data_IF_683188851068
#
_entry.id   IF_683188851068
#
_cell.length_a   1.000
_cell.length_b   1.000
_cell.length_c   1.000
_cell.angle_alpha   90.00
_cell.angle_beta   90.00
_cell.angle_gamma   90.00
#
_symmetry.space_group_name_H-M   'P 1'
#
loop_
_entity.id
_entity.type
_entity.pdbx_description
1 polymer ?
#
# COMPACT_ATOMS: atom_id res chain seq x y z
N UNK A 1 -14.81 40.69 4.43
CA UNK A 1 -13.64 40.04 3.48
C UNK A 1 -12.57 39.23 3.97
N UNK A 2 -12.50 38.01 2.99
CA UNK A 2 -12.37 36.78 3.38
C UNK A 2 -10.74 36.74 3.64
N UNK A 3 -10.31 36.62 4.28
CA UNK A 3 -9.14 36.78 4.04
C UNK A 3 -8.34 35.25 3.72
N UNK A 4 -8.69 34.24 3.35
CA UNK A 4 -8.66 33.33 2.72
C UNK A 4 -9.50 32.94 1.35
N UNK A 5 -8.72 32.11 0.17
CA UNK A 5 -9.96 32.09 -0.95
C UNK A 5 -10.32 30.91 -0.88
N UNK A 6 -11.70 30.94 -0.92
CA UNK A 6 -12.78 29.77 -1.01
C UNK A 6 -12.00 28.28 -1.58
N UNK A 7 -11.14 28.43 -2.62
CA UNK A 7 -10.31 26.93 -2.52
C UNK A 7 -9.64 26.64 -1.19
N UNK A 8 -8.35 27.46 -0.63
CA UNK A 8 -7.61 26.98 0.21
C UNK A 8 -8.79 26.82 1.37
N UNK A 9 -9.99 27.09 1.72
CA UNK A 9 -10.63 26.76 2.35
C UNK A 9 -11.31 25.23 2.35
N UNK A 10 -11.67 25.23 1.28
CA UNK A 10 -11.99 23.47 0.62
C UNK A 10 -10.84 22.79 1.20
N UNK A 11 -9.71 22.70 0.27
CA UNK A 11 -8.58 21.96 0.65
C UNK A 11 -7.81 21.68 1.61
N UNK A 12 -8.34 22.84 2.72
CA UNK A 12 -8.26 22.68 4.25
C UNK A 12 -8.88 21.82 4.95
N UNK A 13 -10.14 22.11 4.53
CA UNK A 13 -11.40 20.81 4.94
C UNK A 13 -11.37 19.57 4.52
N UNK A 14 -10.12 19.26 3.05
CA UNK A 14 -10.34 17.95 2.62
C UNK A 14 -8.89 17.09 3.82
N UNK A 15 -8.34 17.93 3.93
CA UNK A 15 -6.67 17.81 4.50
C UNK A 15 -7.45 17.48 6.15
N UNK A 16 -8.55 18.26 7.02
CA UNK A 16 -8.82 18.20 8.49
C UNK A 16 -9.61 17.00 8.33
N UNK A 17 -10.21 16.88 7.31
CA UNK A 17 -11.54 15.52 7.24
C UNK A 17 -10.22 14.12 6.99
N UNK A 18 -9.45 14.41 6.32
CA UNK A 18 -8.65 13.09 6.30
C UNK A 18 -7.65 12.72 7.18
N UNK A 19 -7.04 13.46 8.24
CA UNK A 19 -6.45 13.90 9.69
C UNK A 19 -7.57 12.84 10.42
N UNK A 20 -8.80 13.37 10.60
CA UNK A 20 -9.71 12.70 11.65
C UNK A 20 -10.09 11.44 11.15
N UNK A 21 -10.25 11.10 10.19
CA UNK A 21 -10.71 9.92 9.71
C UNK A 21 -9.46 9.10 9.78
N UNK A 22 -8.42 9.21 9.40
CA UNK A 22 -6.98 8.61 9.71
C UNK A 22 -7.31 8.19 11.64
N UNK A 23 -7.56 9.26 12.30
CA UNK A 23 -7.20 8.98 13.56
C UNK A 23 -8.35 8.16 14.27
N UNK A 24 -9.21 8.30 13.70
CA UNK A 24 -10.95 7.32 14.22
C UNK A 24 -9.83 6.27 13.63
N UNK A 25 -9.65 6.24 12.17
CA UNK A 25 -9.33 4.37 11.81
C UNK A 25 -8.27 3.61 12.90
N UNK A 26 -7.08 4.64 13.41
CA UNK A 26 -5.73 4.25 14.27
C UNK A 26 -6.87 3.66 15.76
N UNK A 27 -7.56 4.86 16.70
CA UNK A 27 -8.16 4.99 17.35
C UNK A 27 -9.35 3.09 18.08
N UNK A 28 -9.73 2.81 16.49
CA UNK A 28 -10.58 1.54 16.63
C UNK A 28 -9.99 0.92 16.51
N UNK A 29 -8.91 0.58 16.11
CA UNK A 29 -7.80 -0.55 16.17
C UNK A 29 -7.64 -1.26 17.40
N UNK A 30 -7.81 -0.34 18.26
CA UNK A 30 -7.20 0.26 19.55
C UNK A 30 -7.82 0.21 20.80
N UNK A 31 -9.41 -0.05 20.62
CA UNK A 31 -9.85 0.49 22.02
C UNK A 31 -11.41 0.01 21.88
N UNK A 32 -12.30 0.65 22.87
CA UNK A 32 -13.35 -0.28 23.37
C UNK A 32 -14.33 0.32 22.88
N UNK A 33 -15.52 -0.95 22.26
CA UNK A 33 -16.48 -0.46 21.14
C UNK A 33 -17.57 0.74 21.24
N UNK A 34 -17.76 1.16 22.90
CA UNK A 34 -18.65 2.06 23.42
C UNK A 34 -18.56 3.28 23.25
N UNK A 35 -17.10 3.56 23.51
CA UNK A 35 -16.57 5.14 22.81
C UNK A 35 -16.47 5.58 21.68
N UNK A 36 -16.19 4.28 20.65
CA UNK A 36 -16.19 4.57 19.38
C UNK A 36 -17.59 5.16 18.85
N UNK A 37 -19.02 4.85 19.71
CA UNK A 37 -20.39 5.10 19.22
C UNK A 37 -20.15 6.84 19.53
N UNK A 38 -19.62 7.14 20.35
CA UNK A 38 -20.04 8.34 20.52
C UNK A 38 -19.01 9.68 19.70
N UNK A 39 -17.78 9.08 19.54
CA UNK A 39 -16.71 9.82 18.72
C UNK A 39 -16.92 9.59 17.25
N UNK A 40 -17.78 8.33 16.50
CA UNK A 40 -18.31 8.32 15.21
C UNK A 40 -18.94 9.95 15.15
N UNK A 41 -20.01 10.17 16.48
CA UNK A 41 -21.05 10.98 15.97
C UNK A 41 -20.88 12.20 15.61
N UNK A 42 -19.59 12.50 16.86
CA UNK A 42 -18.81 13.98 16.56
C UNK A 42 -17.82 13.54 15.36
N UNK A 43 -17.54 13.09 14.66
CA UNK A 43 -16.89 13.04 13.00
C UNK A 43 -18.29 12.99 12.48
N UNK A 44 -19.28 12.64 12.26
CA UNK A 44 -20.88 12.60 11.43
C UNK A 44 -20.71 14.15 11.08
N UNK A 45 -21.18 14.67 12.59
CA UNK A 45 -21.55 16.21 12.77
C UNK A 45 -20.66 17.24 12.17
N UNK A 46 -19.32 16.62 12.32
CA UNK A 46 -17.96 17.66 12.03
C UNK A 46 -18.32 17.38 10.43
N UNK A 47 -18.72 16.34 9.26
CA UNK A 47 -18.37 16.09 7.91
C UNK A 47 -19.85 17.18 8.01
N UNK A 48 -20.83 16.88 8.47
CA UNK A 48 -21.96 17.41 7.65
C UNK A 48 -21.53 19.04 8.10
N UNK A 49 -21.09 19.55 9.20
CA UNK A 49 -20.73 20.87 9.31
C UNK A 49 -20.25 21.24 8.26
N UNK A 50 -19.14 21.14 7.78
CA UNK A 50 -17.80 20.86 6.63
C UNK A 50 -18.55 21.20 5.36
N UNK A 51 -19.63 20.23 5.36
CA UNK A 51 -20.20 20.46 3.44
C UNK A 51 -21.52 21.60 4.21
N UNK A 52 -21.53 21.90 4.93
CA UNK A 52 -23.11 22.93 5.11
C UNK A 52 -22.10 24.16 4.37
N UNK A 53 -20.88 24.27 5.03
CA UNK A 53 -20.09 25.84 3.89
C UNK A 53 -20.42 25.78 2.68
N UNK A 54 -20.55 27.16 2.49
CA UNK A 54 -20.54 27.22 0.74
C UNK A 54 -19.98 26.91 -0.19
N UNK A 55 -18.71 27.32 0.33
CA UNK A 55 -17.31 26.90 -0.11
C UNK A 55 -17.48 25.17 -0.53
N UNK A 56 -17.48 24.66 0.20
CA UNK A 56 -17.94 23.02 0.45
C UNK A 56 -18.76 22.26 -0.40
N UNK A 57 -20.38 23.05 -0.81
CA UNK A 57 -21.22 22.09 -1.36
C UNK A 57 -20.63 21.51 -2.05
N UNK A 58 -20.13 22.26 -3.23
CA UNK A 58 -19.76 22.02 -4.47
C UNK A 58 -18.55 20.72 -4.62
N UNK A 59 -17.92 20.63 -3.52
CA UNK A 59 -16.45 19.48 -3.41
C UNK A 59 -16.72 18.33 -3.46
N UNK A 60 -16.72 17.71 -4.63
CA UNK A 60 -16.79 16.41 -5.19
C UNK A 60 -15.71 14.94 -4.22
N UNK A 61 -14.78 15.78 -3.58
CA UNK A 61 -13.99 14.89 -2.96
C UNK A 61 -14.74 14.67 -1.39
N UNK A 62 -14.59 15.86 -0.86
CA UNK A 62 -15.89 15.89 0.18
C UNK A 62 -17.01 14.71 0.25
N UNK A 63 -17.44 14.95 -0.75
CA UNK A 63 -18.60 14.17 -0.93
C UNK A 63 -18.58 12.38 -0.87
N UNK A 64 -17.09 12.19 -1.37
CA UNK A 64 -16.69 11.42 -1.52
C UNK A 64 -15.95 10.60 -0.49
N UNK A 65 -15.27 11.26 0.61
CA UNK A 65 -15.08 10.89 1.88
C UNK A 65 -16.12 11.02 2.87
N UNK A 66 -17.40 11.67 2.67
CA UNK A 66 -18.60 11.76 3.82
C UNK A 66 -19.49 10.19 3.45
N UNK A 67 -19.50 9.54 2.09
CA UNK A 67 -19.87 8.72 1.55
C UNK A 67 -18.87 7.27 1.84
N UNK A 68 -17.56 7.25 2.06
CA UNK A 68 -16.74 6.33 2.21
C UNK A 68 -17.02 6.04 3.67
N UNK A 69 -16.47 7.12 4.73
CA UNK A 69 -16.59 7.38 5.84
C UNK A 69 -18.43 6.69 6.16
N UNK A 70 -19.55 6.75 6.12
CA UNK A 70 -20.88 6.19 5.84
C UNK A 70 -20.83 4.84 5.70
N UNK A 71 -19.74 4.23 4.79
CA UNK A 71 -20.15 2.60 4.36
C UNK A 71 -18.97 1.98 5.19
N UNK A 72 -18.07 2.47 5.57
CA UNK A 72 -17.03 2.50 6.78
C UNK A 72 -17.90 1.65 7.71
N UNK A 73 -18.92 2.48 8.20
CA UNK A 73 -19.91 2.67 9.56
C UNK A 73 -20.93 1.11 9.36
N UNK A 74 -20.92 0.71 7.99
CA UNK A 74 -22.32 -0.16 7.53
C UNK A 74 -23.63 0.49 6.97
N UNK A 75 -23.69 1.83 6.87
CA UNK A 75 -24.16 2.25 6.42
C UNK A 75 -24.24 2.61 4.85
N UNK A 76 -24.67 1.08 4.26
CA UNK A 76 -23.94 0.64 2.81
C UNK A 76 -24.95 1.92 2.02
N UNK A 77 -26.60 1.47 2.28
CA UNK A 77 -27.59 2.25 1.57
C UNK A 77 -27.54 3.57 1.60
N UNK A 78 -27.15 4.52 2.34
CA UNK A 78 -26.84 6.17 2.80
C UNK A 78 -25.84 6.24 1.95
N UNK A 79 -24.65 5.41 1.75
CA UNK A 79 -23.07 5.75 1.70
C UNK A 79 -23.66 5.51 0.26
N UNK A 80 -24.08 4.31 -0.43
CA UNK A 80 -24.86 4.64 -1.94
C UNK A 80 -25.81 5.89 -2.48
N UNK A 81 -26.24 6.37 -2.12
CA UNK A 81 -27.21 7.38 -2.35
C UNK A 81 -26.05 8.81 -2.21
N UNK A 82 -25.29 8.80 -1.08
CA UNK A 82 -24.44 10.18 -0.96
C UNK A 82 -23.54 9.88 -2.09
N UNK A 83 -22.93 8.75 -2.84
CA UNK A 83 -22.36 8.56 -3.95
C UNK A 83 -22.84 8.81 -5.13
N UNK A 84 -23.56 8.54 -5.43
CA UNK A 84 -24.68 9.33 -6.21
C UNK A 84 -25.42 10.45 -6.51
N UNK A 85 -25.10 11.25 -5.33
CA UNK A 85 -25.26 12.61 -5.20
C UNK A 85 -23.64 12.96 -5.82
N UNK A 86 -22.78 12.63 -5.32
CA UNK A 86 -21.03 13.17 -5.81
C UNK A 86 -21.17 12.49 -6.80
N UNK A 87 -21.65 11.98 -7.28
CA UNK A 87 -21.47 11.58 -9.20
C UNK A 87 -22.23 12.64 -9.84
N UNK A 88 -23.37 13.48 -9.33
CA UNK A 88 -24.43 14.16 -10.20
C UNK A 88 -23.69 15.50 -10.21
N UNK A 89 -22.76 15.42 -8.49
CA UNK A 89 -22.20 17.37 -9.22
C UNK A 89 -20.66 17.11 -9.94
N UNK A 90 -20.45 16.12 -10.30
CA UNK A 90 -19.44 16.30 -11.31
C UNK A 90 -19.42 16.74 -12.60
N UNK A 91 -20.81 16.28 -13.36
CA UNK A 91 -21.45 16.97 -14.54
C UNK A 91 -20.88 18.75 -14.84
N UNK A 92 -20.45 19.65 -13.49
CA UNK A 92 -20.56 20.47 -13.24
C UNK A 92 -18.99 20.71 -13.61
N UNK A 93 -18.47 20.72 -13.49
CA UNK A 93 -16.94 20.29 -13.85
C UNK A 93 -16.42 20.25 -15.58
N UNK A 94 -16.06 20.95 -16.29
CA UNK A 94 -16.39 20.26 -17.59
C UNK A 94 -15.29 19.41 -18.15
N UNK A 95 -13.84 20.21 -16.95
CA UNK A 95 -12.30 19.93 -17.50
C UNK A 95 -12.00 18.77 -16.29
N UNK A 96 -12.13 18.84 -15.48
CA UNK A 96 -11.94 17.55 -14.29
C UNK A 96 -13.06 16.18 -13.90
N UNK A 97 -14.55 17.29 -14.04
CA UNK A 97 -15.53 16.38 -13.69
C UNK A 97 -15.44 14.57 -13.92
N UNK A 98 -14.73 14.44 -15.44
CA UNK A 98 -14.44 12.87 -15.82
C UNK A 98 -13.72 12.14 -14.91
N UNK A 99 -12.48 13.01 -14.14
CA UNK A 99 -11.65 12.31 -13.32
C UNK A 99 -12.20 12.03 -11.97
N UNK A 100 -12.93 13.26 -11.71
CA UNK A 100 -13.46 13.11 -10.54
C UNK A 100 -14.69 12.06 -10.15
N UNK A 101 -15.63 11.62 -11.70
CA UNK A 101 -16.05 10.76 -11.08
C UNK A 101 -15.64 9.22 -11.51
N UNK A 102 -14.40 8.85 -11.85
CA UNK A 102 -13.78 7.95 -12.50
C UNK A 102 -13.01 7.49 -10.78
N UNK A 103 -12.69 8.51 -9.85
CA UNK A 103 -12.35 8.38 -8.87
C UNK A 103 -13.48 7.92 -7.95
N UNK A 104 -14.72 8.45 -7.72
CA UNK A 104 -16.01 7.99 -7.01
C UNK A 104 -16.56 6.33 -7.70
N UNK A 105 -16.13 6.44 -8.76
CA UNK A 105 -16.81 5.09 -9.68
C UNK A 105 -15.89 3.69 -9.07
N UNK A 106 -14.74 4.10 -8.89
CA UNK A 106 -13.44 3.29 -8.61
C UNK A 106 -13.38 2.92 -7.16
N UNK A 107 -13.36 4.14 -5.95
CA UNK A 107 -13.94 3.86 -4.74
C UNK A 107 -15.17 3.38 -4.45
N UNK A 108 -16.40 3.28 -5.12
CA UNK A 108 -17.54 2.70 -5.18
C UNK A 108 -17.40 0.87 -4.84
N UNK A 109 -16.40 0.69 -6.55
CA UNK A 109 -16.71 -0.96 -7.14
C UNK A 109 -16.00 -1.18 -5.76
N UNK A 110 -14.84 -0.79 -5.30
CA UNK A 110 -13.23 -1.51 -4.56
C UNK A 110 -14.23 -1.73 -3.11
N UNK A 111 -15.36 -0.64 -2.66
CA UNK A 111 -16.04 -0.87 -1.55
C UNK A 111 -17.32 -2.21 -1.67
N UNK A 112 -17.63 -1.90 -2.92
CA UNK A 112 -18.24 -3.18 -2.84
C UNK A 112 -17.99 -4.50 -2.75
N UNK A 113 -16.44 -4.79 -3.56
CA UNK A 113 -16.27 -6.04 -3.71
C UNK A 113 -14.48 -5.69 -3.21
N UNK A 114 -13.74 -6.91 -2.24
CA UNK A 114 -12.42 -6.80 -1.70
C UNK A 114 -11.68 -7.35 -3.37
N UNK A 115 -11.36 -6.45 -4.25
CA UNK A 115 -10.41 -6.33 -5.09
C UNK A 115 -9.54 -8.12 -5.27
N UNK A 116 -8.95 -8.17 -3.94
CA UNK A 116 -8.18 -9.24 -3.90
C UNK A 116 -8.84 -10.80 -4.06
N UNK A 117 -9.99 -10.90 -4.04
CA UNK A 117 -11.14 -11.94 -4.44
C UNK A 117 -12.06 -11.88 -5.58
N UNK A 118 -11.15 -12.85 -6.70
CA UNK A 118 -11.28 -12.76 -8.41
C UNK A 118 -13.05 -13.16 -7.86
N UNK A 119 -13.22 -14.61 -7.22
CA UNK A 119 -14.71 -14.62 -7.56
C UNK A 119 -15.90 -13.69 -6.78
N UNK A 120 -15.40 -12.79 -6.09
CA UNK A 120 -16.16 -11.56 -5.41
C UNK A 120 -16.45 -10.72 -6.23
N UNK A 121 -15.32 -10.42 -7.10
CA UNK A 121 -15.64 -9.52 -8.52
C UNK A 121 -16.89 -10.16 -9.49
N UNK A 122 -16.56 -11.14 -10.34
CA UNK A 122 -17.40 -12.02 -10.64
C UNK A 122 -18.81 -12.12 -10.32
N UNK A 123 -18.98 -12.52 -9.04
CA UNK A 123 -20.24 -12.34 -8.18
C UNK A 123 -20.93 -10.92 -8.47
N UNK A 124 -20.05 -9.80 -8.35
CA UNK A 124 -20.81 -8.77 -8.24
C UNK A 124 -20.73 -8.00 -9.70
N UNK A 125 -20.24 -8.41 -10.50
CA UNK A 125 -20.08 -7.55 -11.87
C UNK A 125 -21.16 -7.05 -12.50
N UNK A 126 -22.35 -7.17 -12.51
CA UNK A 126 -23.33 -6.56 -13.06
C UNK A 126 -23.90 -5.47 -11.89
N UNK A 127 -23.33 -5.37 -10.61
CA UNK A 127 -23.80 -4.64 -9.23
C UNK A 127 -22.86 -3.41 -9.80
N UNK A 128 -21.37 -3.99 -10.01
CA UNK A 128 -19.79 -2.84 -11.09
C UNK A 128 -20.72 -2.31 -12.09
N UNK A 129 -21.21 -2.99 -13.20
CA UNK A 129 -21.96 -2.46 -14.19
C UNK A 129 -22.18 -1.45 -14.60
N UNK A 130 -23.49 -1.45 -13.77
CA UNK A 130 -24.64 -0.40 -13.41
C UNK A 130 -24.01 0.81 -12.72
N UNK A 131 -22.87 0.75 -11.78
CA UNK A 131 -22.06 1.79 -11.74
C UNK A 131 -21.53 2.97 -12.35
N UNK A 132 -21.10 1.64 -13.88
CA UNK A 132 -20.35 2.31 -14.97
C UNK A 132 -21.49 3.17 -15.78
N UNK A 133 -22.61 2.71 -15.64
CA UNK A 133 -23.68 3.45 -16.35
C UNK A 133 -24.20 4.77 -16.14
N UNK A 134 -23.85 4.61 -14.36
CA UNK A 134 -24.53 6.25 -14.15
C UNK A 134 -23.23 6.70 -14.04
N UNK A 135 -21.81 6.35 -14.01
CA UNK A 135 -20.75 7.14 -14.35
C UNK A 135 -20.63 8.10 -15.64
N UNK A 136 -21.26 7.44 -16.51
CA UNK A 136 -21.55 8.29 -18.19
C UNK A 136 -23.09 9.22 -18.01
N UNK A 137 -23.86 8.67 -17.22
CA UNK A 137 -25.13 9.06 -17.44
C UNK A 137 -25.83 9.02 -15.63
N UNK A 138 -25.10 10.12 -15.02
CA UNK A 138 -25.41 10.26 -14.00
C UNK A 138 -27.00 10.69 -13.35
N UNK A 139 -27.86 10.57 -14.41
CA UNK A 139 -28.84 11.14 -14.34
C UNK A 139 -30.05 9.29 -14.38
N UNK A 140 -29.47 9.00 -14.92
CA UNK A 140 -30.15 7.22 -14.94
C UNK A 140 -29.70 5.92 -13.38
N UNK A 141 -30.60 6.53 -12.71
CA UNK A 141 -30.12 5.22 -11.68
C UNK A 141 -30.91 3.97 -11.92
N UNK A 142 -29.99 2.99 -12.41
CA UNK A 142 -30.53 1.69 -12.25
C UNK A 142 -30.85 1.04 -11.06
N UNK A 143 -31.85 0.36 -10.98
CA UNK A 143 -32.42 -0.07 -10.05
C UNK A 143 -31.74 -1.89 -9.68
N UNK A 144 -32.20 -2.07 -8.54
CA UNK A 144 -31.37 -3.20 -8.00
C UNK A 144 -31.80 -4.57 -8.88
N UNK A 145 -32.95 -4.21 -9.56
CA UNK A 145 -33.27 -5.53 -11.17
C UNK A 145 -33.49 -5.02 -12.36
N UNK A 146 -32.10 -4.07 -12.74
CA UNK A 146 -32.26 -3.53 -14.16
C UNK A 146 -31.46 -4.29 -14.47
N UNK A 147 -31.47 -4.92 -15.84
CA UNK A 147 -30.52 -5.30 -16.26
C UNK A 147 -29.78 -4.15 -16.87
N UNK A 148 -28.25 -4.53 -17.15
CA UNK A 148 -27.20 -3.71 -18.08
C UNK A 148 -27.21 -3.78 -19.76
N UNK A 149 -27.69 -2.93 -20.26
CA UNK A 149 -27.88 -3.42 -21.85
C UNK A 149 -26.51 -2.92 -22.40
N UNK A 150 -26.40 -4.13 -23.04
CA UNK A 150 -24.46 -3.96 -23.81
C UNK A 150 -24.68 -2.15 -24.63
N UNK A 151 -25.98 -2.37 -25.27
CA UNK A 151 -25.68 -0.66 -25.90
C UNK A 151 -24.82 0.56 -24.95
N UNK A 152 -25.42 0.24 -23.42
CA UNK A 152 -24.95 1.28 -22.19
C UNK A 152 -23.43 0.98 -22.36
N UNK A 153 -22.69 -0.22 -22.20
CA UNK A 153 -21.37 -0.55 -21.89
C UNK A 153 -20.68 -0.11 -22.81
N UNK A 154 -21.05 -0.46 -24.32
CA UNK A 154 -20.37 0.40 -25.16
C UNK A 154 -20.23 1.68 -25.40
N UNK A 155 -21.32 2.63 -24.98
CA UNK A 155 -21.27 3.71 -25.26
C UNK A 155 -20.35 4.42 -23.55
N UNK A 156 -20.57 3.80 -22.62
CA UNK A 156 -19.21 3.45 -21.27
C UNK A 156 -18.09 3.39 -22.28
N UNK A 157 -17.92 2.74 -22.84
CA UNK A 157 -16.61 2.24 -23.69
C UNK A 157 -15.71 3.00 -24.37
N UNK A 158 -16.80 4.00 -25.23
CA UNK A 158 -16.50 4.77 -26.57
C UNK A 158 -15.46 5.84 -25.54
N UNK A 159 -16.75 6.58 -24.50
CA UNK A 159 -16.17 7.90 -23.66
C UNK A 159 -14.93 7.54 -22.93
N UNK A 160 -14.74 6.62 -22.23
CA UNK A 160 -13.55 6.55 -21.01
C UNK A 160 -12.41 6.16 -22.34
N UNK A 161 -12.81 5.42 -23.54
CA UNK A 161 -11.51 5.27 -24.50
C UNK A 161 -11.33 6.52 -24.48
N UNK A 162 -11.88 6.99 -25.49
CA UNK A 162 -11.64 8.84 -26.05
C UNK A 162 -10.80 9.88 -25.10
N UNK A 163 -11.53 9.21 -23.86
CA UNK A 163 -10.44 10.03 -22.72
C UNK A 163 -8.97 9.12 -22.67
N UNK A 164 -9.02 8.21 -22.86
CA UNK A 164 -7.22 7.55 -22.62
C UNK A 164 -6.88 8.06 -23.41
N UNK A 165 -7.54 7.97 -25.14
CA UNK A 165 -6.70 8.48 -26.10
C UNK A 165 -6.14 9.77 -26.25
N UNK A 166 -6.82 10.73 -25.24
CA UNK A 166 -6.35 12.23 -24.87
C UNK A 166 -4.96 12.33 -24.22
N UNK A 167 -5.23 11.24 -22.85
CA UNK A 167 -4.08 11.01 -22.01
C UNK A 167 -2.72 10.40 -22.61
N UNK A 168 -2.86 9.70 -23.98
CA UNK A 168 -2.13 9.03 -24.48
C UNK A 168 -1.32 10.21 -25.62
N UNK A 169 -2.01 11.29 -25.97
CA UNK A 169 -1.43 12.27 -27.25
C UNK A 169 -0.99 13.14 -26.00
N UNK A 170 -1.44 13.20 -24.83
CA UNK A 170 -0.43 14.53 -24.05
C UNK A 170 0.60 13.72 -23.55
N UNK A 171 0.59 12.79 -22.97
CA UNK A 171 1.98 11.76 -22.36
C UNK A 171 3.11 12.06 -23.48
N UNK A 172 2.63 11.44 -24.79
CA UNK A 172 3.30 11.80 -26.00
C UNK A 172 3.63 13.00 -26.18
N UNK A 173 3.21 14.19 -26.10
CA UNK A 173 3.33 15.48 -25.84
C UNK A 173 4.42 15.91 -24.87
N UNK A 174 4.21 15.46 -23.77
CA UNK A 174 4.94 15.72 -22.62
C UNK A 174 4.69 17.09 -21.80
N UNK A 175 2.83 17.02 -22.42
CA UNK A 175 2.41 18.13 -21.61
C UNK A 175 1.14 17.75 -20.83
N UNK A 176 1.59 16.73 -20.15
CA UNK A 176 0.60 16.62 -18.77
C UNK A 176 0.36 17.47 -17.55
N UNK A 177 1.04 19.11 -18.06
CA UNK A 177 1.24 20.12 -16.82
C UNK A 177 -0.17 20.39 -16.38
N UNK A 178 -1.32 20.02 -16.89
CA UNK A 178 -2.82 20.73 -16.80
C UNK A 178 -3.49 19.72 -15.25
N UNK A 179 -3.61 18.55 -15.53
CA UNK A 179 -3.82 17.59 -14.44
C UNK A 179 -3.36 17.15 -13.45
N UNK A 180 -3.21 16.65 -12.14
CA UNK A 180 -2.94 16.25 -11.42
C UNK A 180 -2.32 14.69 -11.79
N UNK A 181 -1.61 14.54 -11.67
CA UNK A 181 -0.92 12.80 -11.87
C UNK A 181 -2.18 11.48 -10.83
N UNK A 182 -2.48 12.18 -9.95
CA UNK A 182 -3.54 11.48 -8.69
C UNK A 182 -4.22 11.45 -9.43
N UNK A 183 -5.31 12.26 -10.34
CA UNK A 183 -6.39 12.72 -10.77
C UNK A 183 -6.38 11.30 -12.41
N UNK A 184 -5.17 11.44 -12.86
CA UNK A 184 -4.97 10.54 -14.13
C UNK A 184 -4.93 9.20 -13.84
N UNK A 185 -4.39 8.77 -12.37
CA UNK A 185 -4.16 7.27 -11.76
C UNK A 185 -5.37 6.92 -11.31
N UNK A 186 -6.45 7.58 -11.01
CA UNK A 186 -7.69 7.59 -10.03
C UNK A 186 -8.32 7.38 -11.81
N UNK A 187 -8.11 7.89 -13.33
CA UNK A 187 -9.18 7.39 -13.89
C UNK A 187 -8.53 5.89 -14.53
N UNK A 188 -7.37 6.13 -14.93
CA UNK A 188 -6.71 5.23 -15.59
C UNK A 188 -7.17 3.70 -14.32
N UNK A 189 -7.39 3.39 -13.16
CA UNK A 189 -6.98 2.53 -12.47
C UNK A 189 -8.84 2.03 -12.89
N UNK A 190 -10.00 3.05 -12.63
CA UNK A 190 -11.18 2.99 -12.88
C UNK A 190 -11.59 2.36 -14.55
N UNK A 191 -10.83 3.00 -15.66
CA UNK A 191 -10.91 2.08 -16.88
C UNK A 191 -10.54 0.88 -17.20
N UNK A 192 -8.95 0.27 -16.37
CA UNK A 192 -8.63 -0.76 -16.12
C UNK A 192 -9.62 -1.83 -15.50
N UNK A 193 -10.08 -1.49 -14.29
CA UNK A 193 -11.67 -2.10 -14.05
C UNK A 193 -12.41 -2.03 -14.76
N UNK A 194 -13.13 -1.08 -15.40
CA UNK A 194 -14.03 -1.98 -16.64
C UNK A 194 -13.22 -2.43 -17.70
N UNK A 195 -12.86 -2.61 -18.41
CA UNK A 195 -12.03 -3.45 -19.44
C UNK A 195 -11.79 -4.76 -18.97
N UNK A 196 -11.34 -4.86 -17.65
CA UNK A 196 -10.97 -6.09 -16.98
C UNK A 196 -12.61 -7.07 -17.08
N UNK A 197 -13.68 -6.24 -16.48
CA UNK A 197 -14.74 -6.63 -16.78
C UNK A 197 -15.89 -6.97 -17.39
N UNK A 198 -15.46 -5.85 -18.43
CA UNK A 198 -15.63 -5.75 -20.34
C UNK A 198 -15.40 -7.30 -20.90
N UNK A 199 -14.17 -7.05 -21.52
CA UNK A 199 -13.01 -7.70 -22.15
C UNK A 199 -12.19 -9.01 -21.59
N UNK A 200 -12.47 -9.23 -20.09
CA UNK A 200 -12.09 -10.80 -19.30
C UNK A 200 -10.69 -9.80 -18.67
N UNK A 201 -10.01 -10.67 -18.19
CA UNK A 201 -8.59 -10.87 -17.74
C UNK A 201 -6.89 -10.20 -18.81
N UNK A 202 -7.07 -10.96 -19.96
CA UNK A 202 -6.43 -11.09 -20.72
C UNK A 202 -5.75 -9.57 -21.37
N UNK A 203 -6.85 -9.11 -21.53
CA UNK A 203 -7.02 -7.30 -21.39
C UNK A 203 -5.66 -6.49 -20.75
N UNK A 204 -5.20 -7.09 -19.21
CA UNK A 204 -4.41 -6.63 -18.89
C UNK A 204 -3.06 -6.45 -19.06
N UNK A 205 -2.86 -7.49 -19.75
CA UNK A 205 -1.58 -8.14 -20.50
C UNK A 205 -1.23 -6.78 -21.47
N UNK A 206 -2.38 -6.36 -22.27
CA UNK A 206 -2.20 -5.49 -23.22
C UNK A 206 -2.07 -4.28 -22.69
N UNK A 207 -2.97 -3.64 -21.42
CA UNK A 207 -2.79 -2.20 -21.14
C UNK A 207 -1.44 -2.32 -20.33
N UNK A 208 -0.80 -3.40 -19.83
CA UNK A 208 0.11 -3.03 -19.31
C UNK A 208 1.40 -2.82 -20.02
N UNK A 209 1.21 -3.27 -21.49
CA UNK A 209 2.25 -3.23 -22.48
C UNK A 209 2.12 -2.04 -23.06
N UNK A 210 1.04 -1.41 -22.82
CA UNK A 210 0.89 -0.21 -23.58
C UNK A 210 1.25 0.94 -22.48
N UNK A 211 1.26 0.78 -21.12
CA UNK A 211 1.83 1.82 -20.20
C UNK A 211 2.76 1.68 -19.87
N UNK A 212 3.37 0.55 -20.04
CA UNK A 212 5.11 0.23 -20.04
C UNK A 212 5.77 1.41 -20.38
N UNK A 213 5.63 1.44 -21.80
CA UNK A 213 6.17 1.78 -22.79
C UNK A 213 6.41 3.33 -22.83
N UNK A 214 5.25 4.08 -21.65
CA UNK A 214 5.71 5.64 -21.42
C UNK A 214 6.58 5.59 -21.27
N UNK A 215 7.53 7.61 -21.49
CA UNK A 215 8.52 8.25 -20.84
C UNK A 215 8.89 7.62 -19.44
N UNK A 216 9.97 6.97 -19.09
CA UNK A 216 10.54 6.53 -17.65
C UNK A 216 9.73 7.40 -16.39
N UNK A 217 9.73 8.87 -16.82
CA UNK A 217 9.58 9.60 -15.32
C UNK A 217 8.19 9.92 -15.22
N UNK A 218 7.23 9.39 -16.44
CA UNK A 218 5.79 9.36 -16.46
C UNK A 218 5.49 7.48 -15.35
N UNK A 219 5.90 6.71 -16.35
CA UNK A 219 5.62 5.52 -15.50
C UNK A 219 6.26 5.68 -13.93
N UNK A 220 7.26 5.89 -14.06
CA UNK A 220 7.69 6.28 -12.16
C UNK A 220 6.37 7.31 -11.25
N UNK A 221 5.51 7.63 -12.08
CA UNK A 221 4.53 8.61 -11.56
C UNK A 221 3.31 7.87 -11.21
N UNK A 222 3.22 6.72 -12.01
CA UNK A 222 1.71 5.35 -12.15
C UNK A 222 2.23 4.47 -11.40
N UNK A 223 2.04 5.00 -10.06
CA UNK A 223 2.59 3.22 -8.73
C UNK A 223 1.14 2.33 -8.55
N UNK A 224 -0.11 3.35 -9.12
CA UNK A 224 -1.01 3.04 -8.36
C UNK A 224 -1.88 2.24 -9.66
N UNK A 225 -2.03 2.61 -10.84
CA UNK A 225 -1.81 1.65 -11.68
C UNK A 225 -1.52 0.79 -12.35
N UNK A 226 0.33 0.62 -12.02
CA UNK A 226 0.51 -0.76 -12.69
C UNK A 226 0.52 -1.75 -11.18
N UNK A 227 0.21 -1.01 -9.95
CA UNK A 227 -0.08 -2.17 -8.72
C UNK A 227 -1.65 -2.77 -8.86
N UNK A 228 -2.35 -1.57 -9.76
CA UNK A 228 -4.17 -2.12 -9.92
C UNK A 228 -3.77 -3.40 -10.84
N UNK A 229 -3.21 -3.31 -11.80
CA UNK A 229 -3.07 -4.56 -13.09
C UNK A 229 -2.40 -5.87 -12.36
N UNK A 230 -1.40 -5.70 -11.56
CA UNK A 230 -0.67 -6.63 -11.00
C UNK A 230 -2.01 -7.28 -10.15
N UNK A 231 -2.65 -6.68 -8.74
CA UNK A 231 -3.64 -7.01 -8.52
C UNK A 231 -4.37 -7.86 -8.84
N UNK A 232 -5.34 -7.44 -10.18
CA UNK A 232 -5.86 -7.99 -10.83
C UNK A 232 -5.87 -9.17 -11.64
N UNK A 233 -4.51 -9.27 -12.25
CA UNK A 233 -3.77 -10.53 -12.95
C UNK A 233 -3.48 -11.31 -11.88
N UNK A 234 -2.50 -10.86 -10.69
CA UNK A 234 -2.81 -12.03 -9.71
C UNK A 234 -3.50 -12.75 -9.10
N UNK A 235 -4.98 -12.54 -9.07
CA UNK A 235 -5.91 -12.26 -8.22
C UNK A 235 -6.61 -13.77 -9.92
N UNK A 236 -6.71 -13.31 -10.70
CA UNK A 236 -6.56 -13.84 -12.01
C UNK A 236 -5.95 -15.34 -11.59
N UNK A 237 -4.57 -15.34 -11.69
CA UNK A 237 -3.48 -15.78 -11.95
C UNK A 237 -3.72 -16.96 -10.86
N UNK A 238 -4.03 -16.60 -9.50
CA UNK A 238 -4.64 -17.60 -8.64
C UNK A 238 -5.59 -18.10 -8.79
N UNK A 239 -6.74 -17.74 -9.05
CA UNK A 239 -8.01 -18.80 -8.68
C UNK A 239 -7.75 -19.35 -10.13
N UNK A 240 -6.70 -19.25 -11.66
CA UNK A 240 -7.30 -19.98 -12.81
C UNK A 240 -5.59 -21.17 -12.32
N UNK A 241 -5.08 -20.95 -12.02
CA UNK A 241 -4.00 -21.52 -12.39
C UNK A 241 -2.88 -20.88 -13.65
N UNK A 242 -3.24 -20.26 -13.93
CA UNK A 242 -2.70 -19.96 -15.61
C UNK A 242 -2.08 -18.77 -15.73
N UNK A 243 -1.78 -18.40 -16.50
CA UNK A 243 -0.48 -17.15 -16.87
C UNK A 243 0.22 -16.99 -16.37
N UNK A 244 1.11 -17.39 -15.16
CA UNK A 244 1.80 -17.21 -14.64
C UNK A 244 3.20 -16.86 -14.58
N UNK A 245 3.68 -17.15 -15.93
CA UNK A 245 4.85 -16.63 -16.47
C UNK A 245 4.61 -15.14 -17.00
N UNK A 246 3.13 -14.79 -17.70
CA UNK A 246 3.24 -13.89 -18.12
C UNK A 246 2.90 -12.82 -16.91
N UNK A 247 2.57 -12.78 -15.60
CA UNK A 247 2.44 -12.21 -14.36
C UNK A 247 4.13 -11.89 -13.82
N UNK A 248 5.10 -13.03 -13.93
CA UNK A 248 6.25 -12.51 -13.38
C UNK A 248 7.37 -12.11 -14.33
N UNK A 249 6.73 -11.80 -15.47
CA UNK A 249 7.16 -10.56 -16.38
C UNK A 249 6.98 -9.54 -15.93
N UNK A 250 5.75 -9.26 -16.00
CA UNK A 250 5.12 -8.04 -15.88
C UNK A 250 5.72 -7.42 -14.26
N UNK A 251 5.88 -8.15 -13.48
CA UNK A 251 6.35 -7.43 -12.05
C UNK A 251 7.47 -7.67 -12.37
N UNK A 252 8.57 -8.12 -12.86
CA UNK A 252 9.87 -8.26 -13.26
C UNK A 252 9.77 -6.88 -13.83
N UNK A 253 9.30 -6.46 -14.61
CA UNK A 253 9.32 -5.14 -15.70
C UNK A 253 9.19 -3.66 -14.70
N UNK A 254 8.26 -4.24 -13.57
CA UNK A 254 7.51 -2.97 -12.56
C UNK A 254 9.02 -3.04 -11.64
N UNK A 255 9.43 -3.99 -11.14
CA UNK A 255 10.76 -3.71 -10.19
C UNK A 255 11.67 -2.84 -10.54
N UNK A 256 12.06 -2.55 -11.76
CA UNK A 256 13.28 -2.36 -12.61
C UNK A 256 12.64 -0.09 -12.24
N UNK A 257 11.32 -0.01 -12.02
CA UNK A 257 10.95 1.45 -11.79
C UNK A 257 10.93 1.20 -10.36
N UNK A 258 9.85 0.47 -9.42
CA UNK A 258 9.43 1.06 -8.38
C UNK A 258 10.00 -0.57 -7.40
N UNK A 259 11.26 -0.59 -7.33
CA UNK A 259 11.87 -1.59 -6.33
C UNK A 259 12.37 -1.19 -4.78
N UNK A 260 12.15 0.26 -4.57
CA UNK A 260 11.78 0.17 -3.34
C UNK A 260 10.45 0.34 -2.85
N UNK A 261 9.41 -0.01 -3.62
CA UNK A 261 8.18 0.38 -3.54
C UNK A 261 7.79 -1.23 -2.18
N UNK A 262 7.23 -0.87 -0.82
CA UNK A 262 6.73 -1.99 -0.56
C UNK A 262 5.83 -3.16 -0.92
N UNK A 263 4.72 -2.41 -1.53
CA UNK A 263 3.44 -3.41 -1.95
C UNK A 263 4.12 -4.45 -3.04
N UNK A 264 4.92 -3.56 -4.48
CA UNK A 264 5.59 -4.13 -5.11
C UNK A 264 6.48 -5.33 -5.09
N UNK A 265 6.89 -5.33 -3.82
CA UNK A 265 7.98 -5.97 -3.46
C UNK A 265 6.96 -7.40 -2.97
N UNK A 266 6.29 -7.28 -2.20
CA UNK A 266 5.21 -7.84 -1.50
C UNK A 266 4.64 -8.84 -2.89
N UNK A 267 4.00 -8.79 -3.79
CA UNK A 267 3.94 -9.02 -4.52
C UNK A 267 4.65 -10.01 -5.81
N UNK A 268 5.93 -9.22 -5.55
CA UNK A 268 7.06 -9.55 -6.36
C UNK A 268 7.50 -11.20 -5.73
N UNK A 269 7.41 -11.28 -4.07
CA UNK A 269 7.69 -12.33 -3.20
C UNK A 269 6.85 -13.51 -3.17
N UNK A 270 5.52 -12.80 -3.13
CA UNK A 270 4.41 -14.62 -3.51
C UNK A 270 4.56 -14.61 -4.90
N UNK A 271 5.24 -14.06 -6.23
CA UNK A 271 5.48 -14.53 -7.37
C UNK A 271 6.61 -15.79 -7.19
N UNK A 272 7.58 -15.55 -6.76
CA UNK A 272 8.77 -15.93 -6.61
C UNK A 272 9.41 -16.78 -6.07
N UNK A 273 8.72 -16.53 -4.36
CA UNK A 273 8.90 -17.35 -3.32
C UNK A 273 8.89 -18.75 -3.46
N UNK A 274 8.24 -19.18 -4.03
CA UNK A 274 7.50 -20.80 -4.84
C UNK A 274 8.43 -21.19 -5.99
N UNK A 275 9.59 -21.83 -5.88
CA UNK A 275 10.08 -22.85 -6.93
C UNK A 275 11.54 -22.19 -6.82
N UNK A 276 11.84 -23.09 -7.98
CA UNK A 276 13.44 -23.24 -8.31
C UNK A 276 13.74 -21.77 -9.13
N UNK A 277 13.47 -20.83 -8.93
CA UNK A 277 13.53 -19.72 -9.65
C UNK A 277 14.57 -18.44 -8.51
N UNK A 278 14.88 -19.10 -7.93
CA UNK A 278 15.24 -18.19 -6.97
C UNK A 278 16.86 -17.07 -7.05
N UNK A 279 17.20 -18.02 -8.39
CA UNK A 279 18.53 -17.27 -8.29
C UNK A 279 17.92 -16.17 -9.46
N UNK A 280 17.00 -16.10 -10.45
CA UNK A 280 16.13 -15.04 -11.10
C UNK A 280 15.80 -14.00 -10.18
N UNK A 281 15.62 -14.27 -9.32
CA UNK A 281 14.79 -12.93 -8.09
C UNK A 281 15.76 -12.64 -7.56
N UNK A 282 16.87 -12.99 -7.00
CA UNK A 282 18.70 -12.87 -6.64
C UNK A 282 18.94 -11.89 -7.22
N UNK A 283 19.16 -11.97 -8.33
CA UNK A 283 19.64 -11.60 -9.67
C UNK A 283 19.50 -10.21 -9.57
N UNK A 284 17.98 -10.15 -9.98
CA UNK A 284 17.11 -9.38 -9.90
C UNK A 284 17.33 -8.16 -8.32
N UNK A 285 16.97 -8.17 -7.41
CA UNK A 285 17.62 -7.56 -6.42
C UNK A 285 19.12 -7.08 -6.36
N UNK A 286 20.10 -7.82 -6.48
CA UNK A 286 21.36 -8.01 -6.71
C UNK A 286 21.90 -6.58 -8.09
N UNK A 287 20.42 -6.42 -9.06
CA UNK A 287 20.77 -5.69 -9.71
C UNK A 287 20.40 -4.11 -9.28
N UNK A 288 19.15 -3.79 -8.71
CA UNK A 288 18.49 -2.87 -7.71
C UNK A 288 19.31 -2.17 -6.76
N UNK A 289 19.96 -3.16 -6.48
CA UNK A 289 20.86 -3.27 -5.12
C UNK A 289 22.15 -1.86 -5.64
N UNK A 290 22.87 -2.73 -6.89
CA UNK A 290 23.91 -2.28 -7.35
C UNK A 290 23.07 -0.54 -7.88
N UNK A 291 22.75 -0.64 -8.69
CA UNK A 291 21.96 0.91 -9.26
C UNK A 291 21.47 1.93 -7.87
N UNK A 292 21.09 1.30 -6.98
CA UNK A 292 20.52 2.13 -5.62
C UNK A 292 21.13 1.51 -4.18
N UNK A 293 22.45 1.44 -4.13
CA UNK A 293 23.00 0.96 -2.96
C UNK A 293 22.50 1.91 -1.41
N UNK A 294 22.09 3.23 -1.84
CA UNK A 294 21.94 4.14 -0.80
C UNK A 294 20.48 3.89 0.47
N UNK A 295 19.70 3.25 -0.87
CA UNK A 295 18.28 3.00 -0.34
C UNK A 295 17.96 2.12 0.37
N UNK A 296 17.83 2.08 1.95
CA UNK A 296 17.68 1.01 2.79
C UNK A 296 16.12 0.17 2.54
N UNK A 297 15.58 0.86 1.63
CA UNK A 297 13.96 -0.30 1.21
C UNK A 297 14.61 -1.25 0.02
N UNK A 298 15.45 -1.07 -0.57
CA UNK A 298 16.11 -1.90 -1.82
C UNK A 298 16.44 -2.90 -0.69
N UNK A 299 17.88 -2.98 0.12
CA UNK A 299 18.12 -3.74 0.87
C UNK A 299 17.02 -4.83 2.14
N UNK A 300 16.41 -3.99 2.43
CA UNK A 300 15.10 -4.36 3.55
C UNK A 300 14.39 -5.48 2.81
N UNK A 301 13.96 -5.09 1.12
CA UNK A 301 12.88 -5.98 0.59
C UNK A 301 13.65 -7.65 -0.21
N UNK A 302 15.01 -6.80 -0.86
CA UNK A 302 15.57 -8.10 -0.50
C UNK A 302 15.91 -9.56 0.75
N UNK A 303 16.08 -8.68 1.67
CA UNK A 303 16.12 -9.44 3.13
C UNK A 303 14.65 -10.16 3.31
N UNK A 304 13.61 -9.40 3.02
CA UNK A 304 12.58 -10.03 3.16
C UNK A 304 12.02 -10.77 2.05
N UNK A 305 12.41 -11.07 1.16
CA UNK A 305 12.10 -12.34 0.41
C UNK A 305 13.24 -13.30 0.64
N UNK A 306 14.55 -13.33 0.91
CA UNK A 306 15.09 -14.68 1.49
C UNK A 306 14.23 -15.10 2.33
N UNK A 307 14.05 -14.51 4.03
CA UNK A 307 13.40 -14.65 5.09
C UNK A 307 11.89 -15.33 4.64
N UNK A 308 11.30 -14.92 3.56
CA UNK A 308 9.94 -15.39 3.39
C UNK A 308 10.28 -17.18 2.80
N UNK A 309 11.54 -17.20 2.52
CA UNK A 309 11.71 -18.30 1.39
C UNK A 309 12.10 -19.06 2.84
N UNK A 310 13.13 -18.76 3.75
CA UNK A 310 13.73 -19.67 4.77
C UNK A 310 12.52 -19.96 5.79
N UNK A 311 11.36 -19.04 5.87
CA UNK A 311 10.20 -19.23 6.39
C UNK A 311 9.02 -20.32 5.43
N UNK A 312 9.13 -20.28 4.39
CA UNK A 312 8.71 -21.44 2.92
C UNK A 312 9.11 -22.79 3.37
N UNK A 313 10.68 -22.90 2.85
CA UNK A 313 11.13 -23.93 3.52
C UNK A 313 10.43 -24.95 4.81
N UNK A 314 10.81 -24.21 5.53
CA UNK A 314 11.13 -24.54 7.10
C UNK A 314 9.67 -25.23 7.34
N UNK A 315 8.39 -24.60 7.11
CA UNK A 315 7.28 -25.31 7.01
C UNK A 315 7.13 -26.31 6.12
N UNK A 316 7.66 -26.65 4.93
CA UNK A 316 7.67 -27.69 4.26
C UNK A 316 8.65 -29.16 4.50
N UNK A 317 9.82 -28.96 5.93
CA UNK A 317 10.11 -29.51 6.14
C UNK A 317 10.01 -30.88 7.64
N UNK A 318 8.79 -30.32 7.79
CA UNK A 318 8.31 -30.74 9.22
C UNK A 318 8.56 -32.58 8.99
N UNK A 319 8.94 -32.93 7.88
CA UNK A 319 8.71 -34.29 7.58
C UNK A 319 10.81 -34.47 7.83
N UNK A 320 11.39 -35.69 8.57
CA UNK A 320 12.09 -35.83 8.91
C UNK A 320 13.13 -36.41 8.43
N UNK A 321 14.03 -35.61 7.59
CA UNK A 321 15.46 -35.96 6.38
C UNK A 321 16.28 -34.63 7.37
N UNK A 322 17.00 -34.85 7.83
CA UNK A 322 18.49 -34.70 8.18
C UNK A 322 19.62 -34.83 7.47
N UNK A 323 18.88 -34.29 6.31
CA UNK A 323 20.20 -34.01 4.67
C UNK A 323 20.44 -32.88 4.96
N UNK A 324 21.41 -32.69 5.22
CA UNK A 324 22.18 -31.10 4.83
C UNK A 324 20.99 -30.05 4.50
N UNK A 325 20.66 -29.43 5.87
CA UNK A 325 19.95 -28.57 5.94
C UNK A 325 20.42 -26.96 5.29
N UNK A 326 19.00 -27.13 4.06
CA UNK A 326 19.49 -26.21 3.34
C UNK A 326 19.26 -24.96 3.75
N UNK A 327 18.43 -24.49 5.17
CA UNK A 327 18.24 -23.44 6.27
C UNK A 327 19.69 -22.90 6.12
N UNK A 328 20.84 -23.22 6.13
CA UNK A 328 22.48 -23.17 6.31
C UNK A 328 22.96 -21.71 5.43
N UNK A 329 22.02 -22.28 3.85
CA UNK A 329 23.02 -21.34 3.18
C UNK A 329 22.04 -20.02 3.04
N UNK A 330 20.41 -20.08 3.12
CA UNK A 330 20.00 -18.95 2.85
C UNK A 330 20.17 -18.18 4.40
N UNK A 331 19.98 -18.48 5.46
CA UNK A 331 20.70 -17.67 6.40
C UNK A 331 21.89 -17.33 6.14
N UNK A 332 22.60 -17.76 5.77
CA UNK A 332 24.28 -17.31 5.51
C UNK A 332 23.83 -16.12 4.44
N UNK A 333 23.16 -16.15 3.09
CA UNK A 333 22.69 -15.78 2.24
C UNK A 333 22.11 -13.84 3.12
N UNK A 334 20.98 -13.91 4.04
CA UNK A 334 20.51 -12.95 4.70
C UNK A 334 21.74 -12.68 5.55
N UNK A 335 22.64 -13.11 6.41
CA UNK A 335 24.11 -12.42 7.45
C UNK A 335 24.64 -11.88 6.35
N UNK A 336 24.98 -12.24 5.13
CA UNK A 336 25.55 -11.33 4.52
C UNK A 336 25.16 -10.21 3.21
N UNK A 337 23.39 -10.43 3.32
CA UNK A 337 22.66 -8.95 3.14
C UNK A 337 23.07 -7.90 4.35
N UNK A 338 22.83 -8.49 5.46
CA UNK A 338 22.70 -7.29 6.61
C UNK A 338 23.75 -6.74 6.77
N UNK A 339 25.06 -8.02 6.53
CA UNK A 339 26.37 -7.63 6.77
C UNK A 339 26.96 -6.51 5.77
N UNK A 340 26.66 -6.27 4.71
CA UNK A 340 26.58 -5.71 3.34
C UNK A 340 26.12 -4.25 4.08
N UNK A 341 24.40 -4.47 3.61
CA UNK A 341 23.72 -3.16 4.32
C UNK A 341 24.70 -2.36 5.27
N UNK A 342 25.06 -3.09 6.72
CA UNK A 342 25.50 -2.06 7.69
C UNK A 342 26.74 -1.50 6.76
N UNK A 343 27.61 -1.71 5.80
CA UNK A 343 28.97 -1.17 5.35
C UNK A 343 28.30 0.15 4.84
N UNK A 344 27.57 0.50 4.52
CA UNK A 344 26.85 1.32 3.68
C UNK A 344 26.68 2.81 4.62
N UNK A 345 27.45 3.73 4.16
CA UNK A 345 27.50 4.98 4.97
C UNK A 345 26.11 5.78 5.52
N UNK A 346 25.23 5.37 4.65
CA UNK A 346 23.93 6.09 4.64
C UNK A 346 23.20 4.90 5.42
N UNK A 347 23.07 3.86 5.46
CA UNK A 347 22.17 2.80 6.39
C UNK A 347 23.08 2.47 7.94
N UNK A 348 24.18 2.57 7.83
CA UNK A 348 24.73 1.94 9.14
C UNK A 348 24.27 2.60 9.94
N UNK A 349 23.75 3.98 10.12
CA UNK A 349 22.92 4.69 11.26
C UNK A 349 21.82 3.96 11.88
N UNK A 350 21.17 3.60 11.01
CA UNK A 350 20.04 3.36 10.94
C UNK A 350 19.53 2.08 12.24
N UNK A 351 18.86 2.58 13.49
CA UNK A 351 18.83 1.55 14.40
C UNK A 351 18.46 0.46 13.86
N UNK A 352 16.97 0.49 13.69
CA UNK A 352 15.88 -0.46 13.27
C UNK A 352 16.80 -1.54 12.37
N UNK A 353 17.59 -1.40 11.68
CA UNK A 353 18.26 -2.81 10.65
C UNK A 353 19.10 -3.21 11.24
N UNK A 354 20.04 -2.82 12.80
CA UNK A 354 20.25 -3.33 13.55
C UNK A 354 20.13 -4.33 14.61
N UNK A 355 18.55 -3.84 14.84
CA UNK A 355 18.06 -4.75 15.89
C UNK A 355 17.55 -5.61 14.62
N UNK A 356 16.94 -5.61 13.95
CA UNK A 356 16.87 -6.51 12.99
C UNK A 356 17.45 -7.60 12.80
N UNK A 357 18.76 -6.97 12.53
CA UNK A 357 19.76 -7.95 12.24
C UNK A 357 20.04 -8.81 13.28
N UNK A 358 20.40 -8.13 14.95
CA UNK A 358 20.50 -8.86 16.01
C UNK A 358 19.39 -10.19 16.51
N UNK A 359 17.89 -9.40 16.26
CA UNK A 359 16.74 -10.18 15.92
C UNK A 359 17.32 -11.90 15.23
N UNK A 360 17.72 -11.45 14.56
CA UNK A 360 17.66 -12.48 12.98
C UNK A 360 19.29 -13.50 13.66
N UNK A 361 20.11 -12.74 14.61
CA UNK A 361 20.97 -13.60 15.05
C UNK A 361 20.41 -14.22 16.00
N UNK A 362 19.78 -13.91 17.14
CA UNK A 362 19.29 -14.59 18.00
C UNK A 362 18.02 -15.73 17.36
N UNK A 363 17.39 -15.38 16.54
CA UNK A 363 16.65 -16.94 15.82
C UNK A 363 17.05 -17.98 15.15
N UNK A 364 18.36 -17.11 14.49
CA UNK A 364 19.29 -18.42 13.34
C UNK A 364 20.60 -18.59 13.71
N UNK A 365 21.29 -17.67 14.75
CA UNK A 365 22.85 -17.67 14.98
C UNK A 365 23.11 -18.24 16.43
N UNK A 366 24.14 -17.92 17.17
CA UNK A 366 24.87 -18.50 18.46
C UNK A 366 24.52 -16.57 19.01
N UNK A 367 24.32 -16.91 20.59
CA UNK A 367 24.30 -15.73 21.06
C UNK A 367 25.61 -15.00 20.97
N UNK A 368 26.58 -15.24 21.18
CA UNK A 368 28.12 -14.77 20.55
C UNK A 368 28.21 -13.48 19.45
N UNK A 369 27.11 -14.52 18.39
CA UNK A 369 26.68 -13.78 17.18
C UNK A 369 26.05 -12.39 17.36
N UNK A 370 25.12 -12.50 17.67
CA UNK A 370 24.13 -11.65 18.39
C UNK A 370 24.85 -10.65 18.83
N UNK A 371 25.34 -10.54 20.21
CA UNK A 371 26.77 -9.93 20.76
C UNK A 371 27.51 -9.08 20.19
N UNK A 372 28.22 -9.60 19.33
CA UNK A 372 29.15 -9.61 18.66
C UNK A 372 28.22 -8.27 17.29
N UNK A 373 27.23 -8.77 16.96
CA UNK A 373 26.28 -7.50 15.90
C UNK A 373 26.22 -5.95 16.87
N UNK A 374 25.42 -6.53 18.17
CA UNK A 374 24.91 -5.55 18.89
C UNK A 374 25.94 -4.40 19.40
N UNK A 375 27.28 -5.00 19.50
CA UNK A 375 28.47 -4.50 20.25
C UNK A 375 28.43 -3.32 19.07
N UNK A 376 28.66 -4.21 17.58
CA UNK A 376 28.74 -2.88 16.38
C UNK A 376 28.10 -2.22 16.29
N UNK A 377 26.51 -2.55 16.68
CA UNK A 377 26.15 -1.30 16.53
C UNK A 377 25.78 -0.54 17.22
N UNK A 378 26.46 -0.45 18.83
CA UNK A 378 26.54 0.93 19.60
C UNK A 378 27.95 1.73 19.38
N UNK A 379 28.57 0.94 18.37
CA UNK A 379 29.78 1.81 18.04
C UNK A 379 29.17 2.93 16.74
N UNK A 380 28.32 2.28 16.04
CA UNK A 380 27.80 3.04 14.91
C UNK A 380 26.66 3.68 15.22
N UNK A 381 26.03 3.69 16.95
CA UNK A 381 24.27 4.14 16.62
C UNK A 381 24.49 4.19 18.68
N UNK A 382 25.73 4.79 19.48
CA UNK A 382 25.89 4.81 20.80
C UNK A 382 24.70 6.00 21.75
N UNK A 383 24.03 6.32 20.90
CA UNK A 383 22.60 7.45 21.24
C UNK A 383 21.60 7.03 21.50
N UNK A 384 21.24 5.81 20.46
CA UNK A 384 20.15 5.40 20.09
C UNK A 384 19.36 4.35 21.28
N UNK A 385 18.71 5.08 22.68
CA UNK A 385 18.12 4.09 23.59
C UNK A 385 17.36 2.90 23.37
N UNK A 386 17.14 2.94 22.19
CA UNK A 386 16.01 1.56 21.41
C UNK A 386 16.53 0.02 21.37
N UNK A 387 18.48 1.05 20.92
CA UNK A 387 19.61 -0.60 20.85
C UNK A 387 20.13 -1.08 22.58
N UNK A 388 19.57 -0.06 23.24
CA UNK A 388 19.60 -0.53 24.59
C UNK A 388 18.63 -1.86 25.62
N UNK A 389 17.76 -1.01 24.78
CA UNK A 389 16.27 -1.27 25.65
C UNK A 389 15.72 -2.76 24.83
N UNK A 390 16.40 -3.38 23.78
CA UNK A 390 16.59 -4.36 22.76
C UNK A 390 17.16 -5.50 23.82
N UNK A 391 18.17 -4.78 23.75
CA UNK A 391 19.55 -6.03 24.68
C UNK A 391 19.29 -6.28 25.84
N UNK A 392 18.30 -4.96 26.39
CA UNK A 392 18.24 -5.53 27.67
C UNK A 392 17.07 -6.53 27.93
N UNK A 393 15.78 -6.58 27.39
CA UNK A 393 15.26 -7.31 26.81
C UNK A 393 15.79 -9.00 26.80
N UNK A 394 16.40 -8.83 25.72
CA UNK A 394 17.01 -10.18 24.65
C UNK A 394 18.07 -10.43 25.10
N UNK A 395 18.99 -10.04 25.82
CA UNK A 395 20.37 -10.19 26.11
C UNK A 395 21.07 -10.79 27.46
N UNK A 396 19.94 -10.55 28.02
CA UNK A 396 20.30 -11.26 29.71
C UNK A 396 21.69 -10.66 30.11
N UNK A 397 22.12 -9.21 29.44
CA UNK A 397 23.40 -8.12 30.30
C UNK A 397 22.56 -6.63 30.59
N UNK A 398 21.27 -6.85 31.64
CA UNK A 398 20.89 -5.90 32.38
C UNK A 398 21.80 -4.77 32.62
N UNK A 399 22.31 -5.25 33.78
CA UNK A 399 23.03 -4.40 34.67
C UNK A 399 24.43 -3.75 34.00
N UNK A 400 25.13 -4.52 33.08
CA UNK A 400 26.37 -3.95 32.26
C UNK A 400 25.57 -2.98 31.30
N UNK A 401 24.31 -3.38 31.21
CA UNK A 401 23.80 -2.13 29.91
C UNK A 401 23.21 -0.93 30.64
N UNK A 402 22.80 -1.13 32.13
CA UNK A 402 22.53 0.09 32.76
C UNK A 402 23.45 0.91 32.75
N UNK A 403 25.22 0.68 33.50
CA UNK A 403 26.06 1.36 33.60
C UNK A 403 26.56 1.96 32.02
N UNK A 404 26.41 1.02 31.18
CA UNK A 404 26.68 1.72 29.75
C UNK A 404 25.94 2.78 29.30
N UNK A 405 24.64 2.76 29.77
CA UNK A 405 23.51 3.85 29.18
C UNK A 405 23.86 5.03 30.34
N UNK A 406 24.19 4.64 31.41
CA UNK A 406 24.65 6.01 31.97
C UNK A 406 25.82 6.90 32.07
N UNK A 407 27.03 5.58 32.04
CA UNK A 407 28.21 6.36 30.96
C UNK A 407 27.64 6.97 29.62
N UNK A 408 27.54 6.67 28.89
CA UNK A 408 26.38 7.59 27.78
C UNK A 408 25.94 8.87 27.71
N UNK A 409 25.20 9.26 29.31
CA UNK A 409 24.37 9.97 29.47
C UNK A 409 22.99 9.49 29.39
N UNK A 410 22.62 8.70 28.61
CA UNK A 410 21.48 8.08 28.17
C UNK A 410 20.04 8.51 29.30
N UNK A 411 18.88 9.05 29.27
CA UNK A 411 18.17 8.97 29.95
C UNK A 411 17.27 7.72 30.50
N UNK A 412 17.87 7.24 31.91
CA UNK A 412 17.27 5.94 31.98
C UNK A 412 16.07 6.24 33.17
N UNK A 413 14.64 6.55 32.98
CA UNK A 413 14.07 6.44 33.72
C UNK A 413 13.57 5.75 34.67
N UNK A 414 14.60 4.84 35.53
CA UNK A 414 14.06 3.89 36.66
C UNK A 414 14.98 4.33 37.54
N UNK A 415 14.37 4.86 38.48
CA UNK A 415 15.08 5.03 39.80
C UNK A 415 14.82 3.63 40.43
N UNK A 416 16.31 2.52 40.39
CA UNK A 416 16.35 1.30 41.12
C UNK A 416 16.12 0.91 42.32
N UNK A 417 15.54 2.48 43.29
CA UNK A 417 15.47 2.08 44.85
C UNK A 417 13.77 2.16 44.68
N UNK A 418 12.97 2.05 43.25
CA UNK A 418 11.42 2.21 43.46
C UNK A 418 10.91 0.33 42.71
N UNK A 419 11.86 -0.35 42.31
CA UNK A 419 11.51 -1.42 41.66
C UNK A 419 11.52 -2.62 42.73
N UNK A 420 12.69 -2.31 43.85
CA UNK A 420 12.90 -2.97 45.37
C UNK A 420 11.55 -2.76 45.48
N UNK A 421 11.26 -1.97 45.93
CA UNK A 421 10.14 -1.39 47.09
C UNK A 421 8.50 -2.14 46.35
N UNK A 422 8.55 -2.23 44.65
CA UNK A 422 7.43 -3.03 44.40
C UNK A 422 7.41 -4.14 44.27
N UNK A 423 8.77 -4.78 44.61
CA UNK A 423 8.98 -6.32 44.44
C UNK A 423 8.93 -6.83 46.03
N UNK A 424 8.88 -6.13 46.49
CA UNK A 424 9.02 -6.31 48.39
C UNK A 424 6.85 -6.33 48.75
N UNK A 425 6.27 -5.82 48.15
CA UNK A 425 5.17 -5.72 48.27
C UNK A 425 4.52 -6.66 47.31
#
# INVERSE_FOLDING_TARGET
>A
MGLVSEKYVTDLSQIWLHFETMLFCFEFENTNKELDKKYWKEILKFIKNLLKLPSNRGSVMLWKMYATFEWNLGNTVDSNNIFFTAIQLTGKDKKHGIYHCAAITRNLAELLVDINKHEELHHKKQDIQKLFVAFVEPNQRLTENSEVSCVMLLKVYSILKEKLNDIIIEVNRSQLVSTSFSMIQDFLCCFILFEYLYNGPNILQKRFGEFIIFPPDIVKRLPDVFMYILVLFNNFCQSTHRHFSEYKNMISDCMQYYGSHPIFNDLFISAYRHGFNSLHARRHYEKIIKENPHDINVWINAVKYEESRLAFINCKNHSEVEFLDPSCGIQNRIRSLYGRMVQEETIMHCADVWIRFIQFQLEHGTLKQAKDVFYLSLRLCPCVKMLYLFACERLDEFNQLLELMTEKEIRVKVIMEELDVLLED
#
